data_IF_324565831473
#
_entry.id   IF_324565831473
#
_cell.length_a   1.000
_cell.length_b   1.000
_cell.length_c   1.000
_cell.angle_alpha   90.00
_cell.angle_beta   90.00
_cell.angle_gamma   90.00
#
_symmetry.space_group_name_H-M   'P 1'
#
loop_
_entity.id
_entity.type
_entity.pdbx_description
1 polymer ?
#
# COMPACT_ATOMS: atom_id res chain seq x y z
N UNK A 1 -0.33 17.72 -18.04
CA UNK A 1 -0.81 16.81 -17.34
C UNK A 1 0.14 16.56 -15.79
N UNK A 2 -0.56 17.13 -14.60
CA UNK A 2 0.18 16.87 -13.22
C UNK A 2 0.51 15.87 -13.13
N UNK A 3 2.02 15.60 -12.58
CA UNK A 3 2.66 14.42 -11.96
C UNK A 3 2.73 13.99 -10.85
N UNK A 4 1.16 14.22 -9.95
CA UNK A 4 1.01 14.65 -8.84
C UNK A 4 0.96 12.99 -8.09
N UNK A 5 1.31 12.59 -7.04
CA UNK A 5 1.10 11.07 -6.32
C UNK A 5 -0.19 11.07 -6.20
N UNK A 6 -1.37 9.96 -6.64
CA UNK A 6 -2.68 9.70 -6.30
C UNK A 6 -2.56 8.56 -5.94
N UNK A 7 -3.37 8.12 -4.96
CA UNK A 7 -3.37 6.52 -3.82
C UNK A 7 -3.92 5.78 -4.93
N UNK A 8 -3.63 5.31 -5.91
CA UNK A 8 -4.87 4.59 -6.86
C UNK A 8 -3.78 3.16 -6.54
N UNK A 9 -5.06 1.85 -6.89
CA UNK A 9 -4.53 1.13 -6.83
C UNK A 9 -2.81 0.65 -7.49
N UNK A 10 -3.07 1.04 -8.93
CA UNK A 10 -1.55 1.17 -9.57
C UNK A 10 -0.12 1.37 -8.67
N UNK A 11 -0.77 2.73 -8.19
CA UNK A 11 0.69 3.28 -7.58
C UNK A 11 1.16 2.94 -6.34
N UNK A 12 -0.09 1.96 -5.19
CA UNK A 12 0.29 1.75 -3.91
C UNK A 12 0.84 0.11 -4.14
N UNK A 13 0.36 -0.48 -5.28
CA UNK A 13 1.01 -1.74 -5.86
C UNK A 13 2.13 -1.28 -6.17
N UNK A 14 2.75 -0.49 -7.30
CA UNK A 14 3.86 -0.36 -7.69
C UNK A 14 4.93 0.05 -6.44
N UNK A 15 4.60 1.14 -5.51
CA UNK A 15 4.95 1.34 -4.76
C UNK A 15 5.97 0.53 -3.53
N UNK A 16 5.24 -0.69 -3.43
CA UNK A 16 5.36 -2.08 -2.56
C UNK A 16 6.48 -2.51 -3.41
N UNK A 17 7.17 -2.36 -4.63
CA UNK A 17 7.85 -3.31 -5.13
C UNK A 17 8.90 -2.46 -6.28
N UNK A 18 8.54 -0.70 -6.71
CA UNK A 18 9.19 0.06 -7.70
C UNK A 18 10.37 0.08 -6.59
N UNK A 19 11.45 -0.08 -7.33
CA UNK A 19 12.98 0.63 -7.03
C UNK A 19 13.30 1.99 -7.04
N UNK A 20 12.67 2.15 -8.21
CA UNK A 20 12.76 3.98 -8.99
C UNK A 20 11.34 4.37 -8.91
N UNK A 21 11.30 5.55 -8.75
CA UNK A 21 9.85 6.42 -8.91
C UNK A 21 10.60 7.42 -9.85
N UNK A 22 10.40 7.48 -11.31
CA UNK A 22 11.06 8.24 -11.96
C UNK A 22 9.65 9.32 -12.58
N UNK A 23 10.48 10.63 -12.80
CA UNK A 23 9.86 11.67 -13.40
C UNK A 23 9.76 11.44 -15.24
N UNK A 24 8.76 11.57 -16.23
CA UNK A 24 8.65 11.13 -17.39
C UNK A 24 9.95 11.41 -18.19
N UNK A 25 10.63 12.73 -17.97
CA UNK A 25 11.37 13.62 -18.76
C UNK A 25 12.82 12.10 -18.79
N UNK A 26 12.77 10.88 -17.92
CA UNK A 26 14.00 10.60 -17.53
C UNK A 26 13.53 9.68 -19.04
N UNK A 27 12.39 9.19 -19.39
CA UNK A 27 12.52 8.25 -20.76
C UNK A 27 12.50 8.95 -21.46
N UNK A 28 11.98 10.41 -21.64
CA UNK A 28 11.95 11.18 -22.95
C UNK A 28 14.16 11.86 -23.15
N UNK A 29 14.47 11.94 -21.74
CA UNK A 29 16.18 11.87 -22.14
C UNK A 29 16.71 10.62 -22.40
N UNK A 30 16.39 9.71 -21.61
CA UNK A 30 17.47 8.47 -22.10
C UNK A 30 16.96 7.66 -23.71
N UNK A 31 15.66 8.32 -24.13
CA UNK A 31 15.15 7.95 -25.66
C UNK A 31 16.35 8.64 -26.48
N UNK A 32 16.28 10.32 -26.20
CA UNK A 32 17.43 11.38 -26.53
C UNK A 32 18.77 10.35 -26.81
N UNK A 33 19.40 10.24 -25.63
CA UNK A 33 20.67 10.33 -25.33
C UNK A 33 21.03 8.96 -25.94
N UNK A 34 19.86 7.86 -26.34
CA UNK A 34 19.97 6.76 -26.75
C UNK A 34 20.80 5.45 -25.65
N UNK A 35 20.57 5.56 -24.88
CA UNK A 35 21.51 5.17 -23.49
C UNK A 35 19.85 5.41 -21.92
N UNK A 36 20.20 4.69 -21.12
CA UNK A 36 19.94 4.59 -19.95
C UNK A 36 20.24 5.61 -19.08
N UNK A 37 19.64 6.66 -18.73
CA UNK A 37 20.01 7.81 -17.75
C UNK A 37 20.04 6.93 -16.54
N UNK A 38 20.76 7.92 -15.43
CA UNK A 38 20.66 7.54 -14.02
C UNK A 38 18.92 7.58 -13.73
N UNK A 39 18.49 7.04 -12.57
CA UNK A 39 17.31 6.85 -12.37
C UNK A 39 17.02 7.90 -11.34
N UNK A 40 18.38 7.97 -10.52
CA UNK A 40 18.28 8.69 -9.26
C UNK A 40 18.39 10.63 -9.49
N UNK A 41 18.47 10.82 -10.64
CA UNK A 41 18.75 12.16 -11.32
C UNK A 41 17.19 12.33 -11.84
N UNK A 42 16.32 11.51 -12.06
CA UNK A 42 15.25 11.81 -12.27
C UNK A 42 13.77 11.52 -11.57
N UNK A 43 14.59 11.37 -9.78
CA UNK A 43 13.55 10.93 -9.06
C UNK A 43 12.49 11.81 -8.51
N UNK A 44 10.93 11.16 -8.94
CA UNK A 44 9.98 12.55 -8.51
C UNK A 44 9.85 13.03 -7.12
N UNK A 45 10.20 13.92 -6.90
CA UNK A 45 10.09 14.74 -5.58
C UNK A 45 8.96 15.69 -5.22
N UNK A 46 7.55 14.98 -4.80
CA UNK A 46 6.63 15.55 -4.26
C UNK A 46 6.07 16.16 -2.79
N UNK A 47 7.14 17.31 -2.30
CA UNK A 47 7.24 17.91 -1.38
C UNK A 47 6.10 17.98 -0.11
N UNK A 48 4.49 18.62 -1.15
CA UNK A 48 3.15 18.73 -0.83
C UNK A 48 3.16 17.72 -0.29
N UNK A 49 2.81 16.31 -1.14
CA UNK A 49 1.76 15.32 -1.01
C UNK A 49 3.07 14.22 0.24
N UNK A 50 4.41 14.56 -0.07
CA UNK A 50 4.83 13.54 1.32
C UNK A 50 4.80 14.63 2.77
N UNK A 51 4.59 15.62 2.45
CA UNK A 51 4.03 16.25 3.67
C UNK A 51 2.39 16.15 4.05
N UNK A 52 1.77 15.86 2.83
CA UNK A 52 0.42 16.18 3.31
C UNK A 52 -0.20 14.11 3.54
N UNK A 53 0.82 13.34 3.23
CA UNK A 53 0.85 11.44 3.54
C UNK A 53 1.58 11.76 5.02
N UNK A 54 3.01 12.46 5.12
CA UNK A 54 4.07 11.74 6.23
C UNK A 54 4.28 11.11 5.90
N UNK A 55 5.00 10.77 4.33
CA UNK A 55 6.56 9.80 4.26
C UNK A 55 6.90 10.73 3.36
N UNK A 56 8.46 9.77 3.22
CA UNK A 56 9.50 10.65 2.36
C UNK A 56 9.69 9.23 1.18
N UNK A 57 9.26 9.45 0.28
CA UNK A 57 9.16 8.56 -1.18
C UNK A 57 10.85 8.16 -1.17
N UNK A 58 11.97 8.97 -1.27
CA UNK A 58 13.16 8.33 -1.33
C UNK A 58 13.44 7.01 -0.17
N UNK A 59 12.75 7.32 1.52
CA UNK A 59 12.94 6.55 2.24
C UNK A 59 12.21 5.21 1.82
N UNK A 60 11.05 5.26 1.47
CA UNK A 60 10.02 4.60 0.85
C UNK A 60 10.69 3.57 0.11
N UNK A 61 11.02 4.01 -1.25
CA UNK A 61 12.42 3.42 -2.30
C UNK A 61 13.40 2.56 -1.50
N UNK A 62 14.10 3.25 -0.81
CA UNK A 62 15.46 2.96 -0.15
C UNK A 62 15.06 1.45 1.03
N UNK A 63 13.65 1.57 1.29
CA UNK A 63 12.94 0.05 2.12
C UNK A 63 12.77 -1.07 1.25
N UNK A 64 12.52 -0.16 0.20
CA UNK A 64 12.29 -1.54 -1.28
C UNK A 64 13.37 -2.04 -1.94
N UNK A 65 14.51 -1.45 -1.97
CA UNK A 65 15.78 -1.73 -2.16
C UNK A 65 16.48 -2.54 -1.47
N UNK A 66 16.20 -2.51 0.10
CA UNK A 66 17.16 -3.10 0.77
C UNK A 66 16.31 -4.37 0.99
N UNK A 67 15.01 -5.14 0.63
CA UNK A 67 14.34 -6.09 0.01
C UNK A 67 13.16 -6.33 1.27
N UNK A 68 13.00 -4.84 1.96
CA UNK A 68 11.88 -4.83 3.07
C UNK A 68 10.38 -4.78 2.13
N UNK A 69 9.75 -5.70 2.93
CA UNK A 69 8.22 -6.26 2.63
C UNK A 69 7.48 -5.33 3.65
N UNK A 70 6.65 -4.05 3.52
CA UNK A 70 5.93 -3.45 4.49
C UNK A 70 4.90 -4.34 4.99
N UNK A 71 4.37 -5.16 4.61
CA UNK A 71 3.31 -6.29 5.12
C UNK A 71 4.11 -7.93 5.02
N UNK A 72 5.18 -8.07 5.51
CA UNK A 72 5.97 -9.27 5.26
C UNK A 72 5.51 -9.77 6.40
N UNK A 73 4.30 -11.33 6.96
CA UNK A 73 4.08 -12.05 7.68
C UNK A 73 2.90 -11.45 8.01
N UNK A 74 2.24 -10.31 7.67
CA UNK A 74 0.92 -9.82 8.24
C UNK A 74 0.02 -10.38 7.07
N UNK A 75 -1.43 -10.54 7.91
CA UNK A 75 -2.36 -11.47 7.29
C UNK A 75 -3.71 -9.71 7.24
N UNK A 76 -3.97 -9.64 5.80
CA UNK A 76 -4.84 -8.65 5.98
C UNK A 76 -6.31 -9.34 5.72
N UNK A 77 -8.04 -8.65 6.54
CA UNK A 77 -8.83 -8.81 6.21
C UNK A 77 -9.96 -7.69 5.57
N UNK A 78 -10.59 -7.61 4.85
CA UNK A 78 -11.15 -6.42 4.65
C UNK A 78 -13.00 -6.86 5.15
N UNK A 79 -13.71 -5.82 5.42
CA UNK A 79 -15.07 -6.31 5.66
C UNK A 79 -15.78 -5.36 4.29
N UNK A 80 -17.13 -6.01 4.24
CA UNK A 80 -17.55 -5.83 2.70
C UNK A 80 -18.18 -4.83 2.28
N UNK A 81 -18.08 -3.42 2.89
CA UNK A 81 -18.33 -2.18 2.61
C UNK A 81 -16.83 -1.32 2.41
N UNK A 82 -15.97 -1.62 2.59
CA UNK A 82 -14.50 -1.25 2.13
C UNK A 82 -14.08 -0.77 0.82
N UNK A 83 -13.74 0.64 0.72
CA UNK A 83 -12.98 0.24 -0.36
C UNK A 83 -11.93 0.94 -0.60
N UNK A 84 -10.95 0.27 -1.68
CA UNK A 84 -11.30 0.14 -3.07
C UNK A 84 -11.61 -1.69 -2.57
N UNK A 85 -11.87 -2.42 -3.89
CA UNK A 85 -12.74 -3.32 -4.11
C UNK A 85 -11.59 -4.45 -3.32
N UNK A 86 -12.46 -5.96 -3.24
CA UNK A 86 -11.37 -6.74 -2.72
C UNK A 86 -10.67 -7.37 -3.31
N UNK A 87 -10.17 -6.86 -4.23
CA UNK A 87 -9.36 -7.66 -6.05
C UNK A 87 -8.32 -6.53 -5.90
N UNK A 88 -8.89 -5.28 -6.19
CA UNK A 88 -8.08 -4.29 -5.80
C UNK A 88 -7.14 -4.48 -4.54
N UNK A 89 -7.44 -4.40 -3.29
CA UNK A 89 -6.79 -4.45 -2.11
C UNK A 89 -6.30 -5.76 -2.10
N UNK A 90 -6.19 -6.85 -2.61
CA UNK A 90 -5.60 -8.24 -2.56
C UNK A 90 -4.03 -7.93 -3.28
N UNK A 91 -4.90 -7.10 -4.71
CA UNK A 91 -3.39 -7.17 -5.01
C UNK A 91 -2.23 -5.84 -4.69
N UNK A 92 -2.54 -5.17 -3.52
CA UNK A 92 -2.41 -3.90 -2.79
C UNK A 92 -1.00 -4.99 -1.90
N UNK A 93 -2.20 -5.71 -0.98
CA UNK A 93 -1.78 -6.13 -0.19
C UNK A 93 -0.69 -7.75 -0.34
N UNK A 94 -0.84 -8.41 -1.24
CA UNK A 94 0.01 -9.49 -2.28
C UNK A 94 1.30 -8.50 -3.03
N UNK A 95 1.00 -7.73 -3.25
CA UNK A 95 2.62 -6.64 -3.75
C UNK A 95 3.09 -5.89 -2.58
N UNK A 96 2.60 -5.78 -1.40
CA UNK A 96 3.34 -5.78 -0.30
C UNK A 96 4.17 -7.02 0.45
N UNK A 97 3.94 -8.15 -0.11
CA UNK A 97 4.15 -9.25 0.57
C UNK A 97 3.73 -9.90 2.14
N UNK A 98 2.30 -9.39 2.21
CA UNK A 98 1.26 -9.74 2.98
C UNK A 98 -0.12 -10.84 2.62
N UNK A 99 -0.55 -11.35 2.89
CA UNK A 99 -1.84 -12.48 2.46
C UNK A 99 -3.11 -11.66 3.16
N UNK A 100 -3.78 -12.00 1.63
CA UNK A 100 -5.36 -11.13 1.97
C UNK A 100 -6.15 -12.79 2.01
N UNK A 101 -6.68 -12.44 3.35
CA UNK A 101 -7.74 -13.69 3.83
C UNK A 101 -8.84 -13.11 3.24
N UNK A 102 -9.82 -14.51 2.54
CA UNK A 102 -10.76 -14.58 1.67
C UNK A 102 -12.23 -14.49 2.95
N UNK A 103 -12.19 -14.81 4.17
CA UNK A 103 -13.44 -15.01 4.68
C UNK A 103 -11.90 -14.29 6.75
N UNK A 104 -13.59 -14.16 7.90
CA UNK A 104 -13.36 -13.60 8.76
C UNK A 104 -12.24 -14.33 9.49
N UNK A 105 -11.54 -14.40 9.87
CA UNK A 105 -10.72 -15.13 11.02
C UNK A 105 -11.31 -15.56 12.10
N UNK A 106 -11.37 -17.13 12.71
CA UNK A 106 -12.43 -17.89 13.72
C UNK A 106 -11.95 -16.93 15.25
N UNK A 107 -12.64 -16.52 15.66
CA UNK A 107 -12.35 -16.44 17.05
C UNK A 107 -11.57 -17.31 17.91
N UNK A 108 -11.04 -18.25 17.69
CA UNK A 108 -10.00 -18.74 18.41
C UNK A 108 -8.57 -19.19 17.60
N UNK A 109 -8.76 -18.28 16.39
CA UNK A 109 -7.16 -17.91 15.69
C UNK A 109 -7.25 -16.56 16.01
N UNK A 110 -7.18 -16.22 17.00
CA UNK A 110 -6.42 -14.90 17.16
C UNK A 110 -5.12 -15.11 17.20
N UNK A 111 -4.95 -13.72 15.96
CA UNK A 111 -3.38 -13.53 15.90
C UNK A 111 -2.84 -12.14 15.26
N UNK A 112 -1.58 -11.75 16.13
CA UNK A 112 -1.60 -10.02 16.33
C UNK A 112 -0.75 -9.41 14.60
N UNK A 113 -0.75 -10.90 14.00
CA UNK A 113 -0.25 -10.44 12.63
C UNK A 113 -1.28 -10.02 11.47
N UNK A 114 -2.82 -10.46 12.00
CA UNK A 114 -3.87 -9.96 11.14
C UNK A 114 -4.49 -8.84 11.36
N UNK A 115 -4.39 -7.91 10.61
CA UNK A 115 -5.13 -6.70 10.45
C UNK A 115 -6.43 -6.60 9.87
N UNK A 116 -7.02 -6.21 10.19
CA UNK A 116 -8.44 -5.96 10.12
C UNK A 116 -8.71 -4.43 9.14
N UNK A 117 -9.10 -4.03 8.06
CA UNK A 117 -9.91 -3.22 7.04
C UNK A 117 -11.04 -3.22 7.28
N UNK A 118 -11.76 -1.99 7.80
CA UNK A 118 -12.68 -1.59 7.95
C UNK A 118 -13.22 -0.39 7.80
N UNK A 119 -14.52 0.05 7.41
CA UNK A 119 -15.35 1.62 7.21
C UNK A 119 -16.34 1.57 8.10
N UNK A 120 -16.96 3.29 8.38
CA UNK A 120 -16.93 3.59 9.54
C UNK A 120 -18.67 3.13 9.27
N UNK A 121 -18.83 2.87 8.30
CA UNK A 121 -20.24 1.94 8.12
C UNK A 121 -20.19 0.45 8.36
N UNK A 122 -19.12 -0.47 8.32
CA UNK A 122 -18.43 -1.55 8.91
C UNK A 122 -18.52 -1.74 10.20
N UNK A 123 -18.11 -0.37 11.12
CA UNK A 123 -17.67 -0.36 12.49
C UNK A 123 -18.85 -1.09 13.47
N UNK A 124 -19.94 -0.81 12.57
CA UNK A 124 -21.18 -0.28 13.42
C UNK A 124 -21.46 -1.92 13.39
N UNK A 125 -21.07 -2.72 12.68
CA UNK A 125 -21.68 -3.93 12.42
C UNK A 125 -21.60 -4.75 13.89
N UNK A 126 -22.60 -5.70 14.00
CA UNK A 126 -21.97 -6.51 15.15
C UNK A 126 -20.60 -7.18 15.51
N UNK A 127 -20.95 -8.24 13.97
CA UNK A 127 -19.53 -8.90 13.18
C UNK A 127 -18.38 -7.72 14.16
N UNK A 128 -18.06 -6.82 13.13
CA UNK A 128 -17.00 -5.96 13.36
C UNK A 128 -16.31 -5.60 14.92
N UNK A 129 -17.06 -5.49 15.76
CA UNK A 129 -17.30 -5.16 17.03
C UNK A 129 -16.89 -6.06 17.76
N UNK A 130 -16.95 -7.81 17.27
CA UNK A 130 -16.50 -8.52 17.99
C UNK A 130 -15.20 -8.45 17.50
N UNK A 131 -14.75 -8.68 16.26
CA UNK A 131 -13.25 -8.88 16.02
C UNK A 131 -12.39 -7.54 16.98
N UNK A 132 -12.83 -6.37 17.76
CA UNK A 132 -12.27 -5.82 18.47
C UNK A 132 -12.59 -6.01 20.03
N UNK A 133 -13.11 -6.32 20.17
CA UNK A 133 -13.50 -7.45 21.59
C UNK A 133 -12.32 -8.48 21.23
N UNK A 134 -12.26 -8.95 20.74
CA UNK A 134 -11.25 -10.13 20.30
C UNK A 134 -9.81 -9.85 20.57
N UNK A 135 -9.23 -8.26 20.02
CA UNK A 135 -8.14 -7.51 20.15
C UNK A 135 -7.56 -7.51 18.92
N UNK A 136 -8.11 -7.58 17.65
CA UNK A 136 -7.86 -7.76 15.97
C UNK A 136 -7.49 -5.95 15.95
N UNK A 137 -6.25 -5.85 15.57
CA UNK A 137 -6.05 -4.39 14.58
C UNK A 137 -7.17 -4.11 14.21
N UNK A 138 -7.32 -2.97 14.34
CA UNK A 138 -8.89 -2.65 13.23
C UNK A 138 -8.31 -1.30 12.51
N UNK A 139 -8.46 -1.25 11.51
CA UNK A 139 -8.03 -0.03 10.74
C UNK A 139 -9.25 0.65 9.96
N UNK A 140 -9.83 1.95 9.85
CA UNK A 140 -10.40 2.58 9.08
C UNK A 140 -10.08 2.63 7.68
N UNK A 141 -9.98 2.31 6.25
CA UNK A 141 -9.69 3.05 5.11
C UNK A 141 -10.18 4.53 5.16
#
# INVERSE_FOLDING_TARGET
MSDTVRRTTKFLSGLSRCQHAVHYKYVLESFKEKKWLDEDDYMIMDAEKEKKFGFSLPESLGRVRSGAKILEGKRVFQTTSVKPSYEDMKSIVECAGGEMLPRRPAPKSFDEDTLIVSCPEDLKKPQVKKLQKEGYAIHSN
#
